data_IF_088670930212
#
_entry.id   IF_088670930212
#
_cell.length_a   1.000
_cell.length_b   1.000
_cell.length_c   1.000
_cell.angle_alpha   90.00
_cell.angle_beta   90.00
_cell.angle_gamma   90.00
#
_symmetry.space_group_name_H-M   'P 1'
#
loop_
_entity.id
_entity.type
_entity.pdbx_description
1 polymer ?
#
# COMPACT_ATOMS: atom_id res chain seq x y z
N UNK A 1 -6.14 14.11 -36.96
CA UNK A 1 -5.72 13.36 -35.90
C UNK A 1 -6.45 12.43 -35.55
N UNK A 2 -6.68 11.25 -35.33
CA UNK A 2 -7.73 10.28 -34.47
C UNK A 2 -7.75 10.35 -32.95
N UNK A 3 -7.98 11.05 -32.10
CA UNK A 3 -7.54 11.50 -30.49
C UNK A 3 -8.51 10.31 -30.17
N UNK A 4 -8.99 8.97 -30.51
CA UNK A 4 -9.16 7.73 -29.88
C UNK A 4 -8.87 6.45 -30.83
N UNK A 5 -7.44 6.53 -30.63
CA UNK A 5 -6.88 5.10 -31.03
C UNK A 5 -7.99 4.06 -30.29
N UNK A 6 -7.76 2.76 -31.01
CA UNK A 6 -7.67 1.02 -30.20
C UNK A 6 -7.14 0.55 -29.04
N UNK A 7 -5.69 1.80 -28.81
CA UNK A 7 -4.96 1.32 -27.71
C UNK A 7 -5.20 1.99 -26.88
N UNK A 8 -6.13 2.87 -26.54
CA UNK A 8 -6.51 3.57 -25.34
C UNK A 8 -7.19 2.57 -24.33
N UNK A 9 -7.93 2.01 -24.37
CA UNK A 9 -8.35 1.08 -23.50
C UNK A 9 -7.82 0.73 -23.00
N UNK A 10 -6.08 -0.68 -23.76
CA UNK A 10 -5.01 -1.25 -22.63
C UNK A 10 -4.75 -0.38 -21.65
N UNK A 11 -4.67 1.31 -22.17
CA UNK A 11 -3.53 2.21 -20.94
C UNK A 11 -4.69 2.14 -19.76
N UNK A 12 -6.14 1.88 -20.18
CA UNK A 12 -6.82 2.29 -18.88
C UNK A 12 -7.00 1.30 -18.08
N UNK A 13 -7.07 0.06 -19.15
CA UNK A 13 -6.84 -1.12 -17.40
C UNK A 13 -5.60 -1.43 -17.21
N UNK A 14 -4.68 -1.11 -18.22
CA UNK A 14 -3.05 -1.02 -17.26
C UNK A 14 -3.00 -0.16 -15.96
N UNK A 15 -3.48 0.67 -16.26
CA UNK A 15 -3.56 1.44 -14.99
C UNK A 15 -4.37 0.87 -13.34
N UNK A 16 -5.31 0.14 -13.58
CA UNK A 16 -6.02 -0.90 -13.09
C UNK A 16 -5.05 -1.88 -12.77
N UNK A 17 -4.63 -2.51 -13.12
CA UNK A 17 -3.79 -3.66 -12.89
C UNK A 17 -2.35 -2.91 -11.84
N UNK A 18 -1.76 -2.24 -12.50
CA UNK A 18 -0.82 -1.35 -11.94
C UNK A 18 -1.05 -1.19 -10.13
N UNK A 19 -2.28 -0.53 -10.04
CA UNK A 19 -2.62 -0.47 -8.66
C UNK A 19 -2.81 -1.37 -7.66
N UNK A 20 -3.95 -2.60 -8.38
CA UNK A 20 -3.62 -3.57 -7.63
C UNK A 20 -2.49 -4.35 -7.89
N UNK A 21 -1.60 -4.91 -8.68
CA UNK A 21 -0.53 -5.44 -7.86
C UNK A 21 0.87 -4.91 -7.12
N UNK A 22 0.83 -3.27 -7.18
CA UNK A 22 1.78 -2.51 -6.62
C UNK A 22 0.86 -2.49 -5.35
N UNK A 23 0.34 -2.11 -5.05
CA UNK A 23 -0.98 -2.28 -3.50
C UNK A 23 -1.09 -3.64 -2.92
N UNK A 24 -0.70 -4.78 -3.84
CA UNK A 24 -0.60 -6.32 -2.88
C UNK A 24 0.93 -6.61 -2.95
N UNK A 25 2.03 -5.56 -3.68
CA UNK A 25 3.24 -5.79 -3.57
C UNK A 25 3.70 -5.53 -2.02
N UNK A 26 3.27 -4.05 -2.12
CA UNK A 26 3.72 -3.25 -0.51
C UNK A 26 3.08 -3.89 0.52
N UNK A 27 2.25 -4.33 0.52
CA UNK A 27 1.70 -5.19 1.66
C UNK A 27 2.41 -6.39 1.93
N UNK A 28 2.36 -7.46 1.10
CA UNK A 28 3.25 -8.43 0.97
C UNK A 28 4.58 -8.25 1.65
N UNK A 29 5.48 -7.17 1.10
CA UNK A 29 7.02 -6.58 1.38
C UNK A 29 7.15 -6.11 3.04
N UNK A 30 6.04 -5.76 3.43
CA UNK A 30 5.77 -5.20 4.61
C UNK A 30 4.95 -6.66 5.47
N UNK A 31 4.76 -7.70 5.24
CA UNK A 31 4.14 -8.65 6.66
C UNK A 31 5.84 -9.31 6.13
N UNK A 32 6.33 -9.46 5.45
CA UNK A 32 7.67 -10.72 5.15
C UNK A 32 8.36 -10.33 6.06
N UNK A 33 8.78 -8.45 6.17
CA UNK A 33 9.54 -8.29 7.05
C UNK A 33 9.79 -8.50 8.55
N UNK A 34 8.51 -8.26 8.62
CA UNK A 34 7.69 -8.35 9.82
C UNK A 34 7.58 -9.97 10.96
N UNK A 35 8.27 -10.90 9.61
CA UNK A 35 7.20 -12.23 10.36
C UNK A 35 8.97 -12.76 10.89
N UNK A 36 9.95 -12.84 10.86
CA UNK A 36 10.92 -13.69 11.73
C UNK A 36 10.80 -13.26 12.97
N UNK A 37 10.99 -12.16 13.27
CA UNK A 37 11.15 -11.86 14.77
C UNK A 37 9.50 -12.31 15.51
N UNK A 38 8.64 -12.14 14.78
CA UNK A 38 7.42 -12.41 15.35
C UNK A 38 7.25 -13.70 15.74
N UNK A 39 8.14 -14.79 15.15
CA UNK A 39 7.69 -16.20 14.99
C UNK A 39 8.61 -16.68 16.10
N UNK A 40 9.87 -16.00 16.61
CA UNK A 40 10.95 -16.08 17.73
C UNK A 40 9.80 -15.57 18.98
N UNK A 41 9.23 -14.25 19.07
CA UNK A 41 8.49 -13.95 19.97
C UNK A 41 7.51 -14.99 20.69
N UNK A 42 6.92 -15.02 19.56
CA UNK A 42 5.18 -15.81 19.47
C UNK A 42 5.42 -17.17 20.63
N UNK A 43 6.89 -17.92 20.21
CA UNK A 43 6.73 -19.41 21.10
C UNK A 43 7.39 -18.98 22.61
N UNK A 44 8.60 -17.54 22.67
CA UNK A 44 9.08 -17.63 23.71
C UNK A 44 7.68 -16.73 24.73
N UNK A 45 6.98 -16.03 24.29
CA UNK A 45 5.95 -14.71 24.79
C UNK A 45 5.00 -14.64 24.28
N UNK A 46 3.47 -15.65 24.32
CA UNK A 46 2.74 -15.53 23.62
C UNK A 46 1.39 -14.08 23.90
N UNK A 47 1.50 -14.05 25.01
CA UNK A 47 1.01 -12.77 25.88
C UNK A 47 1.60 -11.21 25.09
N UNK A 48 2.29 -11.38 24.25
CA UNK A 48 2.65 -10.14 23.58
C UNK A 48 2.74 -9.55 22.46
N UNK A 49 2.26 -11.18 22.29
CA UNK A 49 1.85 -11.18 20.66
C UNK A 49 0.70 -10.15 19.96
N UNK A 50 -0.33 -10.16 21.15
CA UNK A 50 -1.80 -9.61 20.54
C UNK A 50 -1.18 -8.05 20.36
N UNK A 51 -0.29 -7.58 21.09
CA UNK A 51 0.22 -6.03 20.66
C UNK A 51 1.02 -5.95 19.84
N UNK A 52 1.89 -7.04 19.31
CA UNK A 52 2.77 -7.06 18.03
C UNK A 52 1.79 -6.99 16.82
N UNK A 53 0.60 -7.27 16.88
CA UNK A 53 -0.16 -7.48 16.01
C UNK A 53 -0.41 -6.56 14.57
N UNK A 54 -0.66 -5.17 15.16
CA UNK A 54 -0.98 -3.80 15.06
C UNK A 54 -0.23 -3.81 13.34
N UNK A 55 1.01 -3.81 13.11
CA UNK A 55 1.62 -3.34 12.49
C UNK A 55 1.75 -4.13 11.14
N UNK A 56 1.39 -5.51 11.04
CA UNK A 56 0.88 -6.49 10.35
C UNK A 56 -0.53 -6.38 9.82
N UNK A 57 -1.58 -5.56 10.58
CA UNK A 57 -2.98 -5.49 10.26
C UNK A 57 -2.72 -3.90 9.42
N UNK A 58 -1.48 -2.71 10.03
CA UNK A 58 -1.78 -1.75 9.10
C UNK A 58 -1.10 -2.23 7.81
N UNK A 59 -0.51 -2.97 7.55
CA UNK A 59 0.63 -3.54 6.20
C UNK A 59 -0.81 -3.92 5.37
N UNK A 60 -1.54 -4.68 6.06
CA UNK A 60 -2.63 -5.60 5.17
C UNK A 60 -3.52 -4.28 4.44
N UNK A 61 -3.80 -3.38 5.44
CA UNK A 61 -4.94 -2.23 4.84
C UNK A 61 -4.49 -1.47 3.96
N UNK A 62 -2.96 -1.34 3.34
CA UNK A 62 -2.68 -0.89 2.07
C UNK A 62 -2.80 -1.57 1.02
N UNK A 63 -2.89 -2.77 1.28
CA UNK A 63 -3.24 -3.30 -0.22
C UNK A 63 -4.99 -2.84 -0.20
N UNK A 64 -5.56 -2.67 0.00
CA UNK A 64 -6.96 -1.97 -0.06
C UNK A 64 -7.21 -1.08 -0.77
N UNK A 65 -6.35 0.00 -0.65
CA UNK A 65 -5.97 1.18 -0.87
C UNK A 65 -5.79 1.22 -2.91
N UNK A 66 -5.03 -0.21 -3.14
CA UNK A 66 -5.38 -0.24 -4.04
C UNK A 66 -5.98 -0.95 -4.88
N UNK A 67 -6.96 -1.85 -3.92
CA UNK A 67 -7.84 -2.36 -4.63
C UNK A 67 -9.15 -1.48 -4.44
N UNK A 68 -9.01 -0.32 -3.87
CA UNK A 68 -10.53 0.79 -3.70
C UNK A 68 -10.10 1.48 -4.98
N UNK A 69 -9.23 1.77 -5.18
CA UNK A 69 -8.79 2.79 -6.81
C UNK A 69 -9.16 1.95 -8.00
N UNK A 70 -8.57 0.71 -8.05
CA UNK A 70 -8.98 -0.24 -9.53
C UNK A 70 -10.54 -0.32 -9.16
N UNK A 71 -11.20 -0.68 -8.34
CA UNK A 71 -12.68 -0.83 -8.34
C UNK A 71 -13.49 0.96 -8.84
N UNK A 72 -12.58 1.99 -8.52
CA UNK A 72 -12.88 2.94 -8.89
C UNK A 72 -13.13 3.50 -10.44
N UNK A 73 -11.90 2.85 -10.91
CA UNK A 73 -11.29 3.21 -12.02
C UNK A 73 -11.94 2.23 -13.50
N UNK A 74 -12.57 1.07 -12.64
CA UNK A 74 -13.39 0.07 -13.75
C UNK A 74 -14.86 0.89 -13.72
N UNK A 75 -15.60 1.39 -12.49
CA UNK A 75 -16.90 1.90 -12.47
C UNK A 75 -16.58 2.99 -13.96
N UNK A 76 -15.88 3.84 -14.19
CA UNK A 76 -15.35 4.85 -15.14
C UNK A 76 -15.25 4.55 -16.13
N UNK A 77 -14.98 3.61 -16.75
CA UNK A 77 -14.56 2.89 -17.93
C UNK A 77 -15.72 2.68 -18.60
N UNK A 78 -16.35 3.11 -19.75
CA UNK A 78 -17.75 2.99 -20.38
C UNK A 78 -17.62 1.54 -21.25
N UNK A 79 -18.28 0.77 -21.16
CA UNK A 79 -18.25 -0.57 -21.76
C UNK A 79 -18.39 -0.22 -23.22
N UNK A 80 -17.89 -0.98 -24.13
CA UNK A 80 -18.21 -0.66 -25.75
C UNK A 80 -19.22 -1.66 -26.20
N UNK A 81 -19.91 -1.86 -25.36
CA UNK A 81 -21.33 -3.07 -26.09
C UNK A 81 -22.84 -2.01 -25.10
N UNK A 82 -22.47 -0.96 -24.28
CA UNK A 82 -23.73 -0.35 -23.90
C UNK A 82 -23.69 0.81 -24.52
N UNK A 83 -24.51 1.19 -25.45
CA UNK A 83 -25.28 2.22 -26.26
C UNK A 83 -24.97 2.46 -27.74
N UNK A 84 -25.71 1.70 -28.54
CA UNK A 84 -25.95 2.11 -29.85
C UNK A 84 -27.51 2.39 -29.66
N UNK A 85 -27.41 3.57 -28.25
CA UNK A 85 -29.20 3.99 -28.20
C UNK A 85 -29.06 5.35 -27.20
N UNK A 86 -28.22 5.99 -27.79
CA UNK A 86 -27.89 7.33 -27.44
C UNK A 86 -28.44 8.24 -27.80
N UNK A 87 -28.85 9.61 -28.16
CA UNK A 87 -30.21 10.02 -28.94
C UNK A 87 -29.19 10.66 -30.28
N UNK A 88 -28.14 10.62 -30.08
CA UNK A 88 -27.33 11.41 -30.57
C UNK A 88 -25.94 9.98 -30.98
N UNK A 89 -25.76 9.92 -32.69
CA UNK A 89 -25.06 8.49 -33.35
C UNK A 89 -23.85 8.81 -33.01
N UNK A 90 -23.26 8.98 -31.63
CA UNK A 90 -21.17 9.31 -31.35
C UNK A 90 -21.61 8.27 -30.03
N UNK A 91 -20.64 7.30 -31.58
CA UNK A 91 -20.14 5.81 -30.09
C UNK A 91 -19.19 6.85 -28.77
N UNK A 92 -19.76 6.52 -27.46
CA UNK A 92 -18.86 7.09 -26.72
C UNK A 92 -17.44 6.36 -26.50
N UNK A 93 -16.65 7.19 -27.59
CA UNK A 93 -15.06 6.53 -28.04
C UNK A 93 -14.28 7.01 -26.83
N UNK A 94 -13.28 6.16 -25.91
CA UNK A 94 -12.67 6.19 -24.69
C UNK A 94 -11.37 7.20 -25.51
N UNK A 95 -11.19 8.29 -25.19
CA UNK A 95 -10.23 9.52 -25.57
C UNK A 95 -8.69 9.18 -24.80
N UNK A 96 -8.01 9.36 -25.77
CA UNK A 96 -6.44 8.94 -25.20
C UNK A 96 -6.08 10.12 -24.20
N UNK A 97 -6.88 10.83 -23.99
CA UNK A 97 -6.46 11.99 -22.43
C UNK A 97 -6.91 11.12 -21.19
N UNK A 98 -8.75 10.39 -21.11
CA UNK A 98 -9.12 9.90 -20.33
C UNK A 98 -8.04 8.40 -19.76
N UNK A 99 -7.54 7.60 -21.12
CA UNK A 99 -6.96 6.63 -20.69
C UNK A 99 -5.55 7.38 -20.12
N UNK A 100 -4.81 8.15 -20.19
CA UNK A 100 -3.61 8.42 -20.10
C UNK A 100 -3.99 9.11 -18.38
N UNK A 101 -4.90 9.73 -17.86
CA UNK A 101 -5.25 9.81 -16.39
C UNK A 101 -5.61 8.38 -15.85
N UNK A 102 -6.19 7.95 -15.95
CA UNK A 102 -6.66 6.47 -15.78
C UNK A 102 -4.95 5.58 -15.48
N UNK A 103 -4.34 5.38 -16.06
CA UNK A 103 -2.93 5.11 -16.20
C UNK A 103 -2.10 5.84 -15.31
N UNK A 104 -2.20 6.98 -14.86
CA UNK A 104 -1.60 7.63 -14.41
C UNK A 104 -2.01 7.51 -12.75
N UNK A 105 -3.29 7.66 -12.59
CA UNK A 105 -4.41 7.36 -11.27
C UNK A 105 -3.65 6.20 -10.55
N UNK A 106 -3.92 5.30 -11.62
CA UNK A 106 -3.51 3.61 -10.84
C UNK A 106 -2.21 3.69 -10.20
N UNK A 107 -0.81 4.15 -10.87
CA UNK A 107 0.25 3.76 -10.51
C UNK A 107 0.91 4.73 -9.51
N UNK A 108 0.30 5.84 -9.46
CA UNK A 108 0.36 6.80 -8.43
C UNK A 108 0.24 6.07 -7.08
N UNK A 109 -1.36 5.66 -7.12
CA UNK A 109 -1.55 5.37 -5.85
C UNK A 109 -0.97 4.11 -5.70
N UNK A 110 -0.52 3.28 -6.56
CA UNK A 110 0.30 1.42 -6.64
C UNK A 110 1.70 2.06 -5.67
N UNK A 111 2.24 2.63 -6.26
CA UNK A 111 3.67 3.33 -6.00
C UNK A 111 3.88 3.94 -4.36
N UNK A 112 2.70 4.95 -4.23
CA UNK A 112 2.86 5.32 -2.80
C UNK A 112 2.58 4.26 -1.58
N UNK A 113 1.57 3.52 -2.34
CA UNK A 113 0.95 1.90 -1.45
C UNK A 113 2.67 1.13 -1.17
N UNK A 114 3.00 0.81 -2.01
CA UNK A 114 4.24 -0.03 -1.71
C UNK A 114 5.20 0.59 -1.21
N UNK A 115 5.75 1.95 -1.17
CA UNK A 115 6.85 2.77 0.01
C UNK A 115 5.89 2.57 1.12
N UNK A 116 4.71 2.85 0.94
CA UNK A 116 4.63 2.89 2.59
C UNK A 116 4.34 1.52 3.25
N UNK A 117 4.22 0.28 2.34
CA UNK A 117 4.16 -0.90 2.81
C UNK A 117 5.74 -1.25 3.29
N UNK A 118 6.27 -0.72 2.97
CA UNK A 118 8.04 -1.22 2.85
C UNK A 118 8.24 -0.45 4.10
N UNK A 119 8.08 0.81 4.31
CA UNK A 119 8.12 1.39 5.51
C UNK A 119 7.96 1.09 6.76
N UNK A 120 6.41 0.61 6.86
CA UNK A 120 6.15 -0.14 7.84
C UNK A 120 6.87 -1.60 8.25
N UNK A 121 6.86 -2.17 7.22
CA UNK A 121 7.52 -3.34 7.21
C UNK A 121 8.96 -3.24 8.07
N UNK A 122 9.56 -1.97 7.83
CA UNK A 122 11.25 -1.89 8.73
C UNK A 122 10.49 -1.39 10.45
N UNK A 123 9.80 -0.67 10.44
CA UNK A 123 9.51 0.07 11.36
C UNK A 123 9.02 -1.25 12.56
N UNK A 124 8.06 -2.09 11.68
CA UNK A 124 7.98 -3.03 12.53
C UNK A 124 8.55 -4.22 12.59
N UNK A 125 9.67 -4.39 12.25
CA UNK A 125 10.56 -5.49 12.47
C UNK A 125 11.67 -4.72 13.06
N UNK A 126 11.90 -3.51 13.48
CA UNK A 126 12.73 -2.82 14.83
C UNK A 126 11.97 -3.07 15.90
N UNK A 127 10.48 -2.92 15.92
CA UNK A 127 9.75 -3.23 16.96
C UNK A 127 9.95 -4.37 17.87
N UNK A 128 9.35 -5.53 16.97
CA UNK A 128 9.64 -6.69 17.30
C UNK A 128 10.67 -7.28 17.93
N UNK A 129 11.76 -6.94 16.84
CA UNK A 129 13.04 -7.31 17.01
C UNK A 129 13.76 -6.76 18.54
N UNK A 130 13.27 -5.72 18.88
CA UNK A 130 13.73 -5.02 20.25
C UNK A 130 12.65 -5.71 21.06
N UNK A 131 12.15 -6.32 21.12
CA UNK A 131 10.86 -6.94 21.97
C UNK A 131 11.81 -8.62 22.23
N UNK A 132 12.23 -9.20 20.93
CA UNK A 132 12.63 -10.44 21.12
C UNK A 132 14.03 -10.94 21.74
N UNK A 133 15.06 -9.22 21.36
CA UNK A 133 16.06 -9.12 22.54
C UNK A 133 16.06 -9.05 23.71
N UNK A 134 15.03 -8.45 24.03
CA UNK A 134 14.85 -8.24 25.89
C UNK A 134 14.07 -9.73 26.36
N UNK A 135 13.59 -10.39 25.38
CA UNK A 135 13.43 -11.84 26.27
C UNK A 135 14.30 -13.07 25.49
N UNK A 136 15.56 -12.93 25.75
CA UNK A 136 16.41 -13.58 25.04
C UNK A 136 16.33 -14.42 24.14
N UNK A 137 15.48 -14.19 22.75
CA UNK A 137 14.92 -15.31 21.69
C UNK A 137 16.45 -15.00 20.97
N UNK A 138 17.03 -15.91 20.14
CA UNK A 138 17.42 -15.98 18.93
C UNK A 138 16.68 -15.50 17.93
N UNK A 139 17.45 -14.26 16.96
CA UNK A 139 17.14 -13.79 16.31
C UNK A 139 17.52 -14.63 15.13
N UNK A 140 15.80 -14.71 14.23
CA UNK A 140 16.26 -16.17 12.94
C UNK A 140 16.50 -15.04 12.16
N UNK A 141 17.82 -15.20 11.27
CA UNK A 141 18.50 -14.53 10.45
C UNK A 141 18.06 -14.61 9.23
N UNK A 142 16.92 -14.60 8.56
CA UNK A 142 16.15 -15.04 7.51
C UNK A 142 16.76 -13.97 6.34
N UNK A 143 17.21 -14.31 5.07
CA UNK A 143 18.20 -13.64 4.04
C UNK A 143 17.29 -13.14 3.56
N UNK A 144 15.87 -12.21 3.70
CA UNK A 144 14.84 -12.04 2.42
C UNK A 144 15.54 -10.82 1.96
N UNK A 145 16.02 -10.83 0.86
CA UNK A 145 16.56 -10.21 -0.14
C UNK A 145 15.97 -8.76 -0.63
N UNK A 146 15.17 -7.86 0.48
CA UNK A 146 14.55 -7.00 0.01
C UNK A 146 15.16 -5.61 1.21
N UNK A 147 16.19 -5.12 1.30
CA UNK A 147 16.56 -3.91 2.28
C UNK A 147 17.32 -4.32 3.39
N UNK A 148 18.71 -4.37 3.41
CA UNK A 148 19.98 -4.73 4.41
C UNK A 148 18.88 -3.35 5.86
N UNK A 149 18.52 -3.57 6.28
CA UNK A 149 18.24 -2.61 7.67
C UNK A 149 19.24 -3.35 8.43
N UNK A 150 20.20 -2.20 8.57
CA UNK A 150 21.30 -2.38 9.43
C UNK A 150 20.89 -2.31 11.13
N UNK A 151 20.85 -3.76 11.70
CA UNK A 151 19.83 -3.93 12.71
C UNK A 151 20.75 -3.49 14.12
N UNK A 152 22.26 -2.92 13.48
CA UNK A 152 23.34 -2.12 14.96
C UNK A 152 22.72 -0.90 15.76
N UNK A 153 21.80 -0.51 15.14
CA UNK A 153 21.00 0.46 15.84
C UNK A 153 20.39 0.11 17.19
N UNK A 154 21.51 0.48 18.34
CA UNK A 154 21.08 0.33 20.07
C UNK A 154 20.30 1.44 20.21
N UNK A 155 19.31 1.56 20.29
CA UNK A 155 18.27 2.96 20.84
C UNK A 155 18.06 2.09 22.09
N UNK A 156 18.06 1.07 22.38
CA UNK A 156 17.80 0.66 24.33
C UNK A 156 18.93 -0.28 24.76
N UNK A 157 20.37 -0.12 24.52
CA UNK A 157 21.57 -0.85 24.98
C UNK A 157 21.68 -0.22 26.19
N UNK A 158 21.09 1.06 26.82
CA UNK A 158 21.70 1.50 28.31
C UNK A 158 20.57 1.56 29.45
N UNK A 159 18.98 1.58 29.18
CA UNK A 159 18.88 1.76 30.00
C UNK A 159 18.08 0.44 30.29
N UNK A 160 17.80 -0.34 31.48
CA UNK A 160 17.18 -1.88 31.74
C UNK A 160 15.65 -1.59 31.20
N UNK A 161 15.50 -2.28 29.88
CA UNK A 161 13.70 -2.29 29.74
C UNK A 161 12.94 -3.16 30.76
N UNK A 162 13.55 -3.20 32.13
CA UNK A 162 12.70 -4.05 33.34
C UNK A 162 11.49 -3.70 33.67
N UNK A 163 11.10 -2.05 33.19
CA UNK A 163 9.48 -1.41 33.81
C UNK A 163 8.55 -1.69 32.77
N UNK A 164 7.22 -2.42 32.97
CA UNK A 164 6.28 -1.89 31.81
C UNK A 164 5.71 -0.39 31.87
N UNK A 165 6.22 0.41 31.55
CA UNK A 165 6.37 2.24 31.03
C UNK A 165 7.28 2.06 30.40
N UNK A 166 8.66 0.97 30.26
CA UNK A 166 9.59 0.88 29.12
C UNK A 166 8.36 0.19 27.50
N UNK A 167 8.05 -0.52 28.11
CA UNK A 167 6.92 -0.78 26.55
C UNK A 167 5.70 -0.19 26.15
N UNK A 168 5.06 0.16 27.02
CA UNK A 168 3.82 1.15 26.61
C UNK A 168 4.97 2.37 25.93
N UNK A 169 5.99 2.89 26.18
CA UNK A 169 6.65 4.17 25.23
C UNK A 169 7.02 3.84 23.92
N UNK A 170 7.21 2.57 23.43
CA UNK A 170 7.95 2.30 22.55
C UNK A 170 6.76 1.41 21.54
N UNK A 171 5.88 0.79 22.20
CA UNK A 171 4.23 0.62 21.50
C UNK A 171 3.86 1.93 21.30
N UNK A 172 3.60 3.33 21.64
CA UNK A 172 3.01 4.16 21.37
C UNK A 172 4.04 4.60 19.75
N UNK A 173 5.12 5.01 20.28
CA UNK A 173 6.40 5.43 19.05
C UNK A 173 6.33 4.73 17.96
N UNK A 174 5.72 3.47 17.72
CA UNK A 174 5.59 2.46 16.65
C UNK A 174 4.54 3.21 16.20
N UNK A 175 3.57 3.22 16.89
CA UNK A 175 1.72 3.25 16.30
C UNK A 175 2.01 4.63 15.69
N UNK A 176 2.23 5.83 16.26
CA UNK A 176 2.52 6.74 15.53
C UNK A 176 3.25 7.14 14.06
N UNK A 177 4.17 6.48 14.48
CA UNK A 177 5.39 5.94 13.13
C UNK A 177 4.26 5.43 11.69
N UNK A 178 3.74 4.01 12.04
CA UNK A 178 2.85 3.46 11.76
C UNK A 178 1.13 4.45 10.23
N UNK A 179 0.75 4.76 11.49
CA UNK A 179 0.01 6.21 11.09
C UNK A 179 0.35 7.42 10.16
N UNK A 180 1.43 7.92 10.62
CA UNK A 180 2.16 8.71 9.26
C UNK A 180 2.34 7.92 8.14
N UNK A 181 3.37 6.47 8.48
CA UNK A 181 3.23 6.01 6.95
C UNK A 181 2.18 5.54 6.18
N UNK A 182 0.63 5.54 6.93
CA UNK A 182 -0.36 5.12 6.40
C UNK A 182 -0.74 6.72 5.57
N UNK A 183 -0.98 7.56 6.42
CA UNK A 183 -1.16 8.61 5.76
C UNK A 183 -0.51 9.05 4.09
N UNK A 184 0.78 8.58 3.84
CA UNK A 184 1.56 8.61 2.96
C UNK A 184 0.57 7.96 1.92
N UNK A 185 0.25 6.96 2.06
CA UNK A 185 -0.56 5.80 1.18
C UNK A 185 -1.95 6.74 0.56
N UNK A 186 -2.47 7.06 1.91
CA UNK A 186 -3.88 7.62 1.69
C UNK A 186 -3.94 8.99 1.03
N UNK A 187 -2.83 9.61 0.99
CA UNK A 187 -2.53 11.12 0.28
C UNK A 187 -2.50 10.12 -1.08
N UNK A 188 -1.83 9.38 -1.20
CA UNK A 188 -1.72 8.87 -2.91
C UNK A 188 -3.03 8.65 -3.44
N UNK A 189 -3.60 7.57 -2.69
CA UNK A 189 -4.81 7.25 -3.00
C UNK A 189 -6.39 8.44 -3.26
N UNK A 190 -6.49 9.19 -2.79
CA UNK A 190 -6.87 10.54 -2.32
C UNK A 190 -6.32 11.91 -4.12
N UNK A 191 -5.37 11.82 -4.19
CA UNK A 191 -4.97 12.57 -5.41
C UNK A 191 -5.13 11.45 -6.41
N UNK A 192 -5.07 9.71 -6.68
CA UNK A 192 -5.83 9.12 -7.75
C UNK A 192 -7.28 9.36 -8.26
N UNK A 193 -8.29 9.44 -7.14
CA UNK A 193 -9.72 9.63 -7.09
C UNK A 193 -9.69 10.93 -7.83
N UNK A 194 -9.29 11.87 -7.42
CA UNK A 194 -9.50 12.99 -7.56
C UNK A 194 -8.93 13.10 -9.32
N UNK A 195 -8.01 12.72 -9.71
CA UNK A 195 -6.80 12.64 -10.81
C UNK A 195 -8.02 11.54 -12.29
N UNK A 196 -8.46 10.97 -11.51
CA UNK A 196 -9.56 9.91 -12.10
C UNK A 196 -10.82 10.40 -12.42
N UNK A 197 -11.40 11.11 -11.39
CA UNK A 197 -12.80 11.90 -11.61
C UNK A 197 -12.35 13.12 -12.47
N UNK A 198 -11.53 13.64 -13.20
CA UNK A 198 -11.42 14.81 -14.56
C UNK A 198 -11.43 13.26 -15.35
N UNK A 199 -11.21 12.66 -15.43
CA UNK A 199 -10.93 11.58 -16.93
C UNK A 199 -12.08 11.00 -16.80
N UNK A 200 -13.23 10.96 -15.72
CA UNK A 200 -14.71 10.42 -16.41
C UNK A 200 -15.81 11.33 -16.45
N UNK A 201 -15.55 12.57 -15.88
CA UNK A 201 -17.11 13.59 -15.79
C UNK A 201 -17.34 14.55 -16.83
N UNK A 202 -16.50 14.60 -18.12
CA UNK A 202 -16.78 15.68 -18.86
C UNK A 202 -17.06 14.62 -20.52
N UNK A 203 -18.99 15.38 -20.90
CA UNK A 203 -18.95 15.15 -21.76
C UNK A 203 -18.28 16.25 -22.67
N UNK A 204 -17.37 16.66 -23.04
CA UNK A 204 -16.21 17.37 -23.63
C UNK A 204 -15.48 17.31 -24.08
N UNK A 205 -15.04 15.65 -24.30
CA UNK A 205 -13.68 15.34 -25.01
C UNK A 205 -14.47 13.58 -25.75
N UNK A 206 -15.49 13.55 -26.24
CA UNK A 206 -15.81 12.70 -26.56
C UNK A 206 -15.01 12.42 -28.20
N UNK A 207 -14.62 11.53 -28.94
CA UNK A 207 -14.57 11.48 -30.49
C UNK A 207 -16.10 11.04 -30.90
#
# INVERSE_FOLDING_TARGET
MSLCPPYAYVLGYLGVAMSCVFGSVGSSLGIVLISPPLLTLSISHPKLLTKCLMPIVMSGVVAVYGLIVSVVLLGSIPSPFADASAPDGVRRTYSLYSSQTHLFAGTLCGLTAAAAGWCIGIVGRAFVGTLCWHTGGAEVKMNIGGGAVNERSGLLANDGMSDKRGFNSVYSAMLVTCIFAEAIALYGMIAAVIVAGKGGGGSIGGC
#
